data_IF_256167169623
#
_entry.id   IF_256167169623
#
_cell.length_a   1.000
_cell.length_b   1.000
_cell.length_c   1.000
_cell.angle_alpha   90.00
_cell.angle_beta   90.00
_cell.angle_gamma   90.00
#
_symmetry.space_group_name_H-M   'P 1'
#
loop_
_entity.id
_entity.type
_entity.pdbx_description
1 polymer ?
#
# COMPACT_ATOMS: atom_id res chain seq x y z
N UNK A 1 1.56 -18.29 11.52
CA UNK A 1 1.90 -17.01 11.95
C UNK A 1 1.62 -16.14 10.66
N UNK A 2 1.49 -14.31 11.50
CA UNK A 2 1.41 -13.42 10.37
C UNK A 2 2.57 -13.75 9.22
N UNK A 3 2.14 -13.52 8.29
CA UNK A 3 3.10 -13.67 7.22
C UNK A 3 3.62 -11.92 6.52
N UNK A 4 2.75 -11.14 6.83
CA UNK A 4 2.60 -9.56 6.66
C UNK A 4 1.88 -8.89 7.29
N UNK A 5 1.76 -7.57 7.27
CA UNK A 5 1.70 -6.53 7.95
C UNK A 5 0.34 -5.38 7.60
N UNK A 6 -0.74 -5.35 8.09
CA UNK A 6 -1.75 -3.99 7.82
C UNK A 6 -1.33 -2.78 9.23
N UNK A 7 -1.68 -1.85 8.24
CA UNK A 7 -1.35 -0.58 8.92
C UNK A 7 -2.61 -0.51 9.89
N UNK A 8 -2.48 -0.16 11.37
CA UNK A 8 -3.58 -0.01 12.48
C UNK A 8 -4.72 0.67 12.00
N UNK A 9 -4.61 1.57 11.11
CA UNK A 9 -6.09 2.36 10.67
C UNK A 9 -6.45 1.49 9.21
N UNK A 10 -5.65 1.01 9.01
CA UNK A 10 -6.33 0.02 7.32
C UNK A 10 -7.12 -0.95 7.63
N UNK A 11 -8.09 -1.34 7.30
CA UNK A 11 -9.22 -3.09 7.03
C UNK A 11 -8.42 -3.45 5.84
N UNK A 12 -9.05 -4.97 5.51
CA UNK A 12 -8.83 -5.75 4.20
C UNK A 12 -7.96 -7.03 4.87
N UNK A 13 -7.48 -8.05 3.90
CA UNK A 13 -7.35 -8.86 3.67
C UNK A 13 -5.97 -9.11 4.60
N UNK A 14 -5.78 -9.72 5.93
CA UNK A 14 -4.67 -10.07 6.34
C UNK A 14 -4.33 -11.89 6.28
N UNK A 15 -3.51 -12.39 6.04
CA UNK A 15 -2.77 -13.59 5.87
C UNK A 15 -2.20 -14.49 7.04
N UNK A 16 -3.00 -15.17 7.55
CA UNK A 16 -2.24 -16.04 8.72
C UNK A 16 -1.71 -17.37 7.81
N UNK A 17 -0.91 -18.06 8.10
CA UNK A 17 -0.40 -19.73 8.02
C UNK A 17 -0.93 -20.42 9.41
N UNK A 18 -1.69 -21.12 8.68
CA UNK A 18 -2.12 -22.53 9.84
C UNK A 18 -0.78 -23.01 10.72
N UNK A 19 0.12 -23.08 9.81
CA UNK A 19 1.45 -24.69 9.84
C UNK A 19 2.77 -23.66 9.19
N UNK A 20 3.85 -24.68 9.78
CA UNK A 20 5.59 -23.80 9.41
C UNK A 20 5.27 -23.60 7.85
N UNK A 21 5.17 -25.01 7.08
CA UNK A 21 4.75 -25.20 5.97
C UNK A 21 4.12 -23.96 5.07
N UNK A 22 3.00 -24.06 5.43
CA UNK A 22 2.12 -22.60 4.84
C UNK A 22 3.10 -21.42 5.36
N UNK A 23 3.66 -21.13 6.17
CA UNK A 23 4.17 -19.71 6.66
C UNK A 23 5.20 -19.73 5.94
N UNK A 24 6.35 -20.84 5.58
CA UNK A 24 7.59 -20.34 4.59
C UNK A 24 7.18 -20.52 2.85
N UNK A 25 6.36 -21.46 2.87
CA UNK A 25 5.46 -20.99 1.41
C UNK A 25 4.94 -19.32 1.45
N UNK A 26 4.41 -19.04 1.96
CA UNK A 26 3.44 -17.60 2.01
C UNK A 26 4.72 -16.69 1.92
N UNK A 27 5.84 -16.68 2.97
CA UNK A 27 6.99 -15.83 2.84
C UNK A 27 7.68 -15.59 1.33
N UNK A 28 7.88 -17.07 1.09
CA UNK A 28 8.79 -16.62 -0.47
C UNK A 28 8.50 -16.38 -0.86
N UNK A 29 6.69 -16.76 -1.39
CA UNK A 29 5.67 -15.89 -2.69
C UNK A 29 5.78 -14.38 -2.01
N UNK A 30 5.81 -13.47 -0.94
CA UNK A 30 5.99 -12.41 -1.04
C UNK A 30 7.31 -11.84 -0.78
N UNK A 31 8.50 -12.85 -0.74
CA UNK A 31 9.80 -12.46 -1.11
C UNK A 31 10.03 -12.11 -2.40
N UNK A 32 9.59 -13.56 -3.06
CA UNK A 32 9.42 -12.64 -5.18
C UNK A 32 8.55 -12.02 -5.52
N UNK A 33 7.86 -11.39 -4.63
CA UNK A 33 6.96 -10.28 -5.49
C UNK A 33 5.69 -11.20 -6.59
N UNK A 34 5.15 -12.45 -5.50
CA UNK A 34 4.18 -13.56 -6.49
C UNK A 34 2.73 -12.95 -5.91
N UNK A 35 2.98 -12.17 -4.26
CA UNK A 35 1.32 -11.96 -4.29
C UNK A 35 1.28 -10.49 -4.52
N UNK A 36 -0.11 -10.63 -5.57
CA UNK A 36 -0.82 -9.54 -6.21
C UNK A 36 -1.72 -8.71 -4.54
N UNK A 37 -1.23 -7.84 -4.44
CA UNK A 37 -1.97 -6.83 -3.59
C UNK A 37 -2.48 -5.55 -3.84
N UNK A 38 -4.35 -5.59 -3.64
CA UNK A 38 -4.92 -4.58 -4.09
C UNK A 38 -5.85 -3.70 -2.87
N UNK A 39 -6.05 -2.89 -3.11
CA UNK A 39 -6.87 -1.59 -1.89
C UNK A 39 -7.50 -1.05 -2.94
N UNK A 40 -8.48 -0.50 -2.04
CA UNK A 40 -9.74 1.01 -2.47
C UNK A 40 -8.92 1.89 -1.47
N UNK A 41 -9.31 2.91 -1.89
CA UNK A 41 -8.64 4.29 -0.90
C UNK A 41 -9.55 5.11 -1.52
N UNK A 42 -10.32 6.23 -0.42
CA UNK A 42 -11.06 7.19 -0.20
C UNK A 42 -9.93 7.97 -0.32
N UNK A 43 -9.48 9.28 -1.01
CA UNK A 43 -8.61 10.33 -1.40
C UNK A 43 -8.94 11.47 -1.29
N UNK A 44 -8.63 12.39 -0.59
CA UNK A 44 -8.69 14.04 -1.32
C UNK A 44 -8.49 14.34 -2.19
N UNK A 45 -9.04 15.23 -2.51
CA UNK A 45 -8.85 16.03 -4.20
C UNK A 45 -9.16 15.25 -5.19
N UNK A 46 -9.02 15.89 -6.25
CA UNK A 46 -8.86 14.69 -7.64
C UNK A 46 -7.23 14.07 -7.74
N UNK A 47 -7.31 13.15 -7.59
CA UNK A 47 -5.87 12.19 -8.18
C UNK A 47 -5.79 12.20 -9.63
N UNK A 48 -4.53 12.16 -10.10
CA UNK A 48 -4.12 11.88 -11.35
C UNK A 48 -4.93 10.94 -12.80
N UNK A 49 -5.87 11.37 -13.19
CA UNK A 49 -6.64 10.26 -14.01
C UNK A 49 -5.45 8.49 -14.29
N UNK A 50 -6.88 7.75 -13.84
CA UNK A 50 -6.05 6.50 -14.06
C UNK A 50 -6.18 5.99 -15.38
N UNK A 51 -5.02 4.78 -16.12
CA UNK A 51 -4.54 4.26 -15.51
C UNK A 51 -3.09 5.31 -15.05
N UNK A 52 -2.39 4.73 -13.64
CA UNK A 52 -1.28 5.63 -13.71
C UNK A 52 -0.28 5.01 -12.78
N UNK A 53 1.43 5.25 -13.17
CA UNK A 53 2.06 4.40 -12.24
C UNK A 53 2.91 5.71 -11.18
N UNK A 54 2.50 5.33 -9.95
CA UNK A 54 3.13 6.39 -8.89
C UNK A 54 4.61 5.58 -8.26
N UNK A 55 5.41 6.20 -8.95
CA UNK A 55 7.16 5.78 -8.58
C UNK A 55 7.64 6.66 -7.90
N UNK A 56 7.93 6.54 -6.88
CA UNK A 56 8.86 7.82 -5.63
C UNK A 56 9.14 6.71 -4.61
N UNK A 57 10.84 6.98 -4.31
CA UNK A 57 11.37 6.19 -3.52
C UNK A 57 10.97 6.82 -2.14
N UNK A 58 11.01 5.78 -1.01
CA UNK A 58 10.45 6.25 0.19
C UNK A 58 11.35 5.83 1.12
N UNK A 59 11.56 7.03 2.10
CA UNK A 59 12.47 6.36 3.24
C UNK A 59 11.22 6.72 4.65
N UNK A 60 11.73 5.43 5.52
CA UNK A 60 10.72 4.87 6.89
C UNK A 60 11.84 5.98 7.68
N UNK A 61 10.87 6.52 8.38
CA UNK A 61 11.28 8.03 9.26
C UNK A 61 10.89 6.55 10.75
N UNK A 62 12.04 6.38 11.74
CA UNK A 62 11.87 5.71 12.93
C UNK A 62 12.23 6.90 14.18
N UNK A 63 11.42 7.00 14.94
CA UNK A 63 12.29 7.71 16.25
C UNK A 63 11.40 7.63 17.43
N UNK A 64 12.45 7.20 18.15
CA UNK A 64 11.77 6.35 19.66
C UNK A 64 10.76 7.29 20.10
N UNK A 65 9.50 6.17 20.87
CA UNK A 65 8.22 7.18 20.93
C UNK A 65 7.65 7.92 19.68
N UNK A 66 7.73 7.85 18.47
CA UNK A 66 6.70 8.15 17.37
C UNK A 66 6.65 7.27 16.78
N UNK A 67 5.20 7.49 15.95
CA UNK A 67 4.80 6.74 15.13
C UNK A 67 5.77 6.70 13.72
N UNK A 68 5.61 5.76 13.04
CA UNK A 68 6.35 5.28 11.69
C UNK A 68 5.76 6.05 11.00
N UNK A 69 6.69 6.27 10.08
CA UNK A 69 6.30 7.27 9.01
C UNK A 69 7.41 7.42 8.23
N UNK A 70 6.52 7.39 6.44
CA UNK A 70 7.34 7.14 5.37
C UNK A 70 7.29 8.73 4.60
N UNK A 71 8.36 9.56 3.98
CA UNK A 71 8.31 9.87 3.40
C UNK A 71 8.93 9.95 2.10
N UNK A 72 8.74 10.66 0.73
CA UNK A 72 9.29 10.53 -0.22
C UNK A 72 11.21 11.25 -0.49
N UNK A 73 11.79 10.37 -0.65
CA UNK A 73 13.10 10.72 -0.30
C UNK A 73 13.79 10.09 -1.35
N UNK A 74 14.55 10.95 -2.58
CA UNK A 74 15.50 10.39 -3.52
C UNK A 74 16.84 9.17 -3.10
N UNK A 75 17.14 8.99 -1.83
CA UNK A 75 17.93 8.25 -1.16
C UNK A 75 16.85 6.87 -0.59
N UNK A 76 15.71 7.16 -0.78
CA UNK A 76 14.84 5.66 -0.32
C UNK A 76 14.71 5.15 -0.88
N UNK A 77 14.42 4.07 -0.51
CA UNK A 77 14.01 2.57 -1.06
C UNK A 77 12.88 3.28 -2.47
N UNK A 78 13.56 2.19 -3.37
CA UNK A 78 12.48 1.47 -4.37
C UNK A 78 10.76 1.71 -3.89
N UNK A 79 9.31 2.36 -4.37
CA UNK A 79 8.40 2.02 -4.13
C UNK A 79 7.82 2.49 -5.28
N UNK A 80 6.74 1.49 -5.93
CA UNK A 80 5.80 1.67 -7.02
C UNK A 80 4.29 1.40 -6.23
N UNK A 81 3.27 2.03 -6.87
CA UNK A 81 2.23 1.51 -6.83
C UNK A 81 1.48 1.97 -7.78
N UNK A 82 0.79 1.10 -8.87
CA UNK A 82 -0.33 1.14 -9.80
C UNK A 82 -2.14 1.80 -9.10
N UNK A 83 -1.93 3.05 -9.91
CA UNK A 83 -3.54 2.99 -9.90
C UNK A 83 -4.28 2.89 -10.86
N UNK A 84 -5.35 1.87 -10.86
CA UNK A 84 -5.82 1.35 -11.50
C UNK A 84 -6.75 1.45 -12.05
N UNK A 85 -8.05 2.26 -10.75
CA UNK A 85 -9.15 3.12 -11.62
C UNK A 85 -9.46 4.37 -10.05
N UNK A 86 -9.66 5.32 -10.85
CA UNK A 86 -9.86 6.39 -10.21
C UNK A 86 -11.68 7.12 -10.22
N UNK A 87 -12.42 7.06 -9.05
CA UNK A 87 -13.41 7.96 -9.35
C UNK A 87 -13.59 9.16 -8.57
N UNK A 88 -14.01 10.31 -9.58
CA UNK A 88 -14.13 12.10 -8.65
C UNK A 88 -15.50 12.37 -8.46
N UNK A 89 -15.35 12.73 -7.10
CA UNK A 89 -16.82 12.67 -6.65
C UNK A 89 -16.81 14.71 -6.08
N UNK A 90 -17.45 15.07 -5.88
CA UNK A 90 -17.71 16.25 -5.20
C UNK A 90 -18.72 16.27 -4.09
N UNK A 91 -18.14 16.33 -3.27
CA UNK A 91 -18.97 16.36 -1.32
C UNK A 91 -18.62 17.91 -1.13
N UNK A 92 -19.16 18.34 -0.19
CA UNK A 92 -19.93 19.57 0.11
C UNK A 92 -18.86 20.56 0.77
N UNK A 93 -17.49 19.36 1.23
CA UNK A 93 -16.33 20.24 2.24
C UNK A 93 -15.00 20.02 0.87
N UNK A 94 -15.69 19.94 -0.49
CA UNK A 94 -14.63 19.46 -1.40
C UNK A 94 -14.63 18.55 -2.41
N UNK A 95 -13.23 17.87 -3.09
CA UNK A 95 -13.36 16.87 -4.22
C UNK A 95 -12.92 15.86 -3.19
N UNK A 96 -12.94 14.36 -3.80
CA UNK A 96 -12.89 13.49 -3.00
C UNK A 96 -13.19 12.31 -4.04
N UNK A 97 -11.93 11.47 -3.92
CA UNK A 97 -11.34 10.19 -5.34
C UNK A 97 -11.95 8.81 -4.85
N UNK A 98 -12.12 8.04 -4.98
CA UNK A 98 -12.47 6.74 -4.71
C UNK A 98 -11.15 5.95 -5.93
N UNK A 99 -10.22 5.67 -5.11
CA UNK A 99 -9.22 4.63 -6.21
C UNK A 99 -9.17 3.13 -5.68
N UNK A 100 -8.89 2.77 -7.12
CA UNK A 100 -8.44 1.37 -6.92
C UNK A 100 -6.60 1.21 -6.97
N UNK A 101 -6.01 0.38 -6.22
CA UNK A 101 -4.02 0.58 -6.55
C UNK A 101 -4.20 -0.95 -6.00
N UNK A 102 -2.84 -0.45 -6.90
CA UNK A 102 -2.22 -2.26 -6.39
C UNK A 102 -1.10 -1.75 -6.05
N UNK A 103 -0.29 -2.67 -5.30
CA UNK A 103 1.26 -2.69 -4.55
C UNK A 103 1.82 -3.41 -5.39
N UNK A 104 2.78 -2.72 -6.03
CA UNK A 104 3.85 -3.69 -6.83
C UNK A 104 5.26 -3.82 -5.95
N UNK A 105 5.55 -2.77 -4.75
CA UNK A 105 6.39 -3.17 -3.53
C UNK A 105 5.99 -3.11 -2.73
N UNK A 106 6.48 -3.52 -1.44
CA UNK A 106 5.74 -3.76 0.05
C UNK A 106 6.92 -4.31 1.13
#
# INVERSE_FOLDING_TARGET
GLVHRLDRETSGALLCARDFHGHFAARLAFAAGQVRKEYVCLCSDLVPPAPALLEQPLRTLYRHGLKWRSEVASDGRHASTELQRAVHFRHPEGHLTLAAVRLNTG
#
